data_IF_013240595122
#
_entry.id   IF_013240595122
#
_cell.length_a   1.000
_cell.length_b   1.000
_cell.length_c   1.000
_cell.angle_alpha   90.00
_cell.angle_beta   90.00
_cell.angle_gamma   90.00
#
_symmetry.space_group_name_H-M   'P 1'
#
loop_
_entity.id
_entity.type
_entity.pdbx_description
1 polymer ?
#
# COMPACT_ATOMS: atom_id res chain seq x y z
N UNK A 1 23.49 -3.27 4.60
CA UNK A 1 22.12 -2.72 4.91
C UNK A 1 21.20 -3.07 3.40
N UNK A 2 20.43 -3.29 4.35
CA UNK A 2 19.00 -3.53 3.49
C UNK A 2 18.66 -2.71 2.75
N UNK A 3 17.43 -2.91 1.43
CA UNK A 3 17.16 -2.35 0.71
C UNK A 3 16.02 -1.09 0.88
N UNK A 4 15.15 -2.05 1.99
CA UNK A 4 13.77 -0.83 2.53
C UNK A 4 13.61 -1.21 4.25
N UNK A 5 13.07 -0.12 5.00
CA UNK A 5 12.59 -0.44 6.15
C UNK A 5 11.10 0.22 5.79
N UNK A 6 10.18 -0.98 6.38
CA UNK A 6 8.47 -0.43 6.11
C UNK A 6 7.90 -0.36 7.59
N UNK A 7 7.77 0.81 7.78
CA UNK A 7 6.83 1.06 9.29
C UNK A 7 5.06 1.13 9.05
N UNK A 8 4.45 0.36 9.22
CA UNK A 8 2.88 -0.11 9.25
C UNK A 8 2.43 0.07 10.55
N UNK A 9 1.09 0.32 10.69
CA UNK A 9 0.37 0.43 11.50
C UNK A 9 0.15 -0.91 12.51
N UNK A 10 -0.75 -2.06 11.79
CA UNK A 10 -0.90 -3.21 12.16
C UNK A 10 -0.52 -4.86 11.71
N UNK A 11 -0.82 -5.68 11.82
CA UNK A 11 -0.35 -7.02 11.90
C UNK A 11 -1.57 -7.37 10.05
N UNK A 12 -2.18 -6.46 9.96
CA UNK A 12 -3.17 -6.64 8.66
C UNK A 12 -2.45 -6.10 7.60
N UNK A 13 -2.00 -4.97 7.58
CA UNK A 13 -1.31 -3.81 6.70
C UNK A 13 0.65 -4.69 6.60
N UNK A 14 0.54 -5.18 7.80
CA UNK A 14 2.28 -6.26 7.82
C UNK A 14 1.86 -6.91 6.93
N UNK A 15 0.60 -7.81 6.93
CA UNK A 15 0.80 -9.31 6.05
C UNK A 15 0.62 -8.65 4.65
N UNK A 16 -0.54 -7.66 4.03
CA UNK A 16 -0.43 -7.18 2.96
C UNK A 16 0.77 -6.31 2.23
N UNK A 17 1.93 -5.77 2.67
CA UNK A 17 3.04 -5.29 2.34
C UNK A 17 3.65 -6.32 2.25
N UNK A 18 3.71 -7.40 3.18
CA UNK A 18 5.25 -7.90 2.64
C UNK A 18 4.12 -8.80 1.57
N UNK A 19 3.49 -9.50 1.57
CA UNK A 19 2.62 -10.30 0.43
C UNK A 19 2.76 -9.22 -0.77
N UNK A 20 2.49 -8.47 -1.17
CA UNK A 20 2.61 -7.18 -1.70
C UNK A 20 4.42 -7.52 -2.66
N UNK A 21 5.47 -6.91 -1.78
CA UNK A 21 6.62 -7.31 -2.19
C UNK A 21 7.55 -8.27 -2.32
N UNK A 22 6.41 -9.51 -1.95
CA UNK A 22 7.02 -10.68 -2.44
C UNK A 22 6.40 -10.88 -4.05
N UNK A 23 5.59 -10.28 -4.39
CA UNK A 23 5.00 -10.06 -5.63
C UNK A 23 5.94 -9.07 -6.61
N UNK A 24 7.35 -9.32 -6.68
CA UNK A 24 7.52 -8.40 -6.93
C UNK A 24 8.02 -8.03 -8.47
N UNK A 25 7.33 -9.03 -9.49
CA UNK A 25 7.17 -9.30 -10.66
C UNK A 25 5.94 -8.51 -11.42
N UNK A 26 4.92 -8.62 -10.23
CA UNK A 26 3.44 -8.26 -10.42
C UNK A 26 3.70 -6.30 -10.04
N UNK A 27 4.20 -6.12 -9.18
CA UNK A 27 4.98 -4.25 -9.05
C UNK A 27 5.44 -4.39 -9.92
N UNK A 28 6.23 -4.91 -10.81
CA UNK A 28 7.46 -4.07 -12.21
C UNK A 28 8.98 -3.61 -11.48
N UNK A 29 9.02 -4.58 -10.13
CA UNK A 29 10.39 -4.02 -9.39
C UNK A 29 11.22 -5.46 -9.07
N UNK A 30 12.48 -5.38 -9.37
CA UNK A 30 13.47 -5.97 -8.89
C UNK A 30 13.17 -6.89 -7.24
N UNK A 31 13.41 -7.91 -6.83
CA UNK A 31 13.84 -8.37 -5.54
C UNK A 31 13.71 -7.17 -4.60
N UNK A 32 13.13 -7.57 -3.85
CA UNK A 32 13.80 -6.15 -2.70
C UNK A 32 13.87 -6.78 -1.08
N UNK A 33 14.96 -6.36 -0.34
CA UNK A 33 15.69 -6.99 0.82
C UNK A 33 15.13 -5.81 1.70
N UNK A 34 13.62 -6.03 2.04
CA UNK A 34 12.78 -5.16 2.71
C UNK A 34 12.58 -6.15 4.22
N UNK A 35 12.47 -5.08 5.34
CA UNK A 35 12.09 -5.03 7.08
C UNK A 35 10.72 -4.46 7.38
N UNK A 36 9.37 -5.05 7.50
CA UNK A 36 8.16 -4.71 8.09
C UNK A 36 8.30 -4.62 9.45
N UNK A 37 8.41 -3.37 10.19
CA UNK A 37 8.13 -3.41 11.60
C UNK A 37 6.26 -2.58 11.46
N UNK A 38 5.52 -2.93 12.95
CA UNK A 38 4.45 -2.37 13.36
C UNK A 38 4.74 -1.28 14.52
N UNK A 39 4.08 -0.49 14.22
CA UNK A 39 4.02 1.05 15.50
C UNK A 39 3.52 -0.08 16.59
N UNK A 40 3.92 0.13 18.17
CA UNK A 40 3.24 -0.32 19.18
C UNK A 40 1.94 0.55 19.43
N UNK A 41 1.89 2.14 18.51
CA UNK A 41 1.05 2.30 18.98
C UNK A 41 -0.35 2.79 17.61
N UNK A 42 -0.29 1.69 17.18
CA UNK A 42 -0.82 1.97 15.39
C UNK A 42 -1.08 3.26 14.63
N UNK A 43 -1.91 3.73 13.94
CA UNK A 43 -1.73 4.46 12.72
C UNK A 43 -1.76 5.45 13.76
N UNK A 44 -2.16 6.51 15.05
CA UNK A 44 -1.92 7.38 15.49
C UNK A 44 -0.01 7.80 15.93
N UNK A 45 -0.02 6.31 16.08
CA UNK A 45 2.05 6.21 16.52
C UNK A 45 2.89 6.30 15.28
N UNK A 46 2.38 6.07 14.04
CA UNK A 46 2.50 5.88 12.52
C UNK A 46 2.94 7.61 11.87
N UNK A 47 1.82 8.17 12.50
CA UNK A 47 1.29 9.26 11.64
C UNK A 47 2.44 10.11 12.80
N UNK A 48 2.04 10.50 14.27
CA UNK A 48 2.86 11.69 15.18
C UNK A 48 4.50 11.03 16.11
N UNK A 49 4.42 9.95 15.98
CA UNK A 49 5.87 9.79 15.83
C UNK A 49 6.96 8.55 14.88
N UNK A 50 6.51 8.24 13.86
CA UNK A 50 6.89 7.64 12.62
C UNK A 50 8.22 8.05 12.60
N UNK A 51 8.57 9.41 12.40
CA UNK A 51 10.07 10.19 12.11
C UNK A 51 11.25 9.44 13.45
N UNK A 52 10.60 9.71 14.64
CA UNK A 52 11.37 9.38 15.53
C UNK A 52 12.10 7.64 15.64
N UNK A 53 10.64 6.78 15.51
CA UNK A 53 11.09 5.34 14.89
C UNK A 53 12.02 5.04 13.92
N UNK A 54 12.31 5.64 12.75
CA UNK A 54 13.03 5.92 11.82
C UNK A 54 14.68 6.41 12.35
N UNK A 55 14.47 7.51 12.70
CA UNK A 55 15.76 7.80 14.05
C UNK A 55 16.67 6.38 14.42
N UNK A 56 16.16 5.61 15.55
CA UNK A 56 16.77 4.67 15.81
C UNK A 56 16.64 3.65 14.98
N UNK A 57 16.73 3.33 13.65
CA UNK A 57 17.25 2.28 12.94
C UNK A 57 18.04 2.92 11.69
N UNK A 58 18.81 4.26 12.07
CA UNK A 58 19.57 4.82 11.09
C UNK A 58 20.82 3.88 10.38
N UNK A 59 20.81 4.22 9.76
CA UNK A 59 22.23 3.30 8.82
C UNK A 59 21.98 2.17 8.47
N UNK A 60 21.03 1.50 8.50
CA UNK A 60 20.56 0.14 8.89
C UNK A 60 19.91 -0.51 7.45
N UNK A 61 18.97 1.09 6.82
CA UNK A 61 18.42 0.81 5.30
C UNK A 61 18.32 1.81 4.83
N UNK A 62 18.42 1.55 2.93
CA UNK A 62 18.65 2.60 1.89
C UNK A 62 17.52 3.88 1.99
N UNK A 63 15.92 2.98 2.38
CA UNK A 63 14.64 3.80 1.61
C UNK A 63 13.97 3.57 3.30
N UNK A 64 13.08 4.47 3.62
CA UNK A 64 11.98 4.26 4.37
C UNK A 64 10.81 4.32 4.08
N UNK A 65 9.79 3.42 3.93
CA UNK A 65 8.41 3.19 3.94
C UNK A 65 7.57 3.88 5.08
N UNK A 66 6.72 4.65 4.96
CA UNK A 66 5.65 5.07 6.28
C UNK A 66 3.98 4.96 5.68
N UNK A 67 3.55 3.44 6.26
CA UNK A 67 2.08 3.47 6.08
C UNK A 67 0.97 3.49 7.00
N UNK A 68 0.00 4.05 6.84
CA UNK A 68 -1.08 3.68 7.84
C UNK A 68 -2.27 4.22 7.77
N UNK A 69 -3.99 3.86 8.02
CA UNK A 69 -4.67 4.81 8.38
C UNK A 69 -5.28 5.99 7.92
N UNK A 70 -5.81 6.94 7.41
CA UNK A 70 -6.27 8.03 7.65
C UNK A 70 -7.13 8.33 8.80
N UNK A 71 -7.90 7.43 9.24
CA UNK A 71 -8.85 6.98 9.77
C UNK A 71 -8.76 6.40 11.40
N UNK A 72 -8.37 6.91 12.27
CA UNK A 72 -7.71 7.00 14.08
C UNK A 72 -6.24 7.20 13.76
N UNK A 73 -5.40 8.01 12.32
CA UNK A 73 -4.64 8.67 12.67
C UNK A 73 -4.24 9.88 13.96
N UNK A 74 -5.40 10.40 13.83
CA UNK A 74 -4.98 11.28 14.85
C UNK A 74 -5.26 13.16 14.45
N UNK A 75 -5.20 13.12 13.06
CA UNK A 75 -4.95 14.08 12.14
C UNK A 75 -6.04 14.21 11.22
N UNK A 76 -7.24 13.26 11.27
CA UNK A 76 -8.32 13.19 10.55
C UNK A 76 -8.85 14.59 9.55
N UNK A 77 -8.89 15.51 10.48
CA UNK A 77 -9.29 16.88 9.88
C UNK A 77 -8.57 17.99 8.59
N UNK A 78 -7.24 16.79 8.28
CA UNK A 78 -6.21 17.47 7.76
C UNK A 78 -6.14 16.51 6.85
N UNK A 79 -5.98 17.00 5.03
CA UNK A 79 -5.63 16.14 3.87
C UNK A 79 -4.73 15.18 4.20
N UNK A 80 -5.22 14.05 3.37
CA UNK A 80 -4.14 12.83 3.58
C UNK A 80 -2.36 13.58 3.08
N UNK A 81 -2.83 14.17 1.99
CA UNK A 81 -1.38 14.56 1.24
C UNK A 81 -0.79 16.07 1.42
N UNK A 82 -1.38 16.24 2.84
CA UNK A 82 -0.75 17.32 3.82
C UNK A 82 0.13 16.31 4.94
N UNK A 83 -0.80 15.71 5.64
CA UNK A 83 -0.38 14.51 6.41
C UNK A 83 1.35 14.07 6.03
N UNK A 84 0.97 13.60 4.63
CA UNK A 84 2.21 13.17 3.83
C UNK A 84 3.27 14.20 3.82
N UNK A 85 3.13 15.00 3.44
CA UNK A 85 4.00 16.09 2.62
C UNK A 85 4.53 16.94 4.13
N UNK A 86 4.00 16.65 5.08
CA UNK A 86 4.34 17.16 6.57
C UNK A 86 5.33 16.23 7.02
N UNK A 87 5.17 15.03 6.71
CA UNK A 87 5.63 13.70 7.42
C UNK A 87 7.19 13.76 6.27
N UNK A 88 7.02 13.47 5.38
CA UNK A 88 8.20 13.86 4.28
C UNK A 88 9.29 14.92 4.62
N UNK A 89 8.87 16.05 4.74
CA UNK A 89 9.65 17.11 5.07
C UNK A 89 10.70 17.07 6.50
N UNK A 90 9.91 16.30 7.71
CA UNK A 90 10.75 15.99 8.92
C UNK A 90 11.84 14.45 8.69
N UNK A 91 11.48 14.20 7.53
CA UNK A 91 12.10 12.77 7.33
C UNK A 91 13.21 13.15 6.55
N UNK A 92 13.22 14.60 5.33
CA UNK A 92 14.19 14.99 4.70
C UNK A 92 15.19 15.69 5.69
N UNK A 93 14.58 16.82 6.17
CA UNK A 93 15.52 17.43 7.43
C UNK A 93 16.53 16.40 8.14
N UNK A 94 16.26 15.16 8.43
CA UNK A 94 17.10 14.04 9.24
C UNK A 94 17.68 13.18 8.72
N UNK A 95 17.90 13.65 7.11
CA UNK A 95 18.70 12.85 5.97
C UNK A 95 18.04 11.95 4.89
N UNK A 96 16.97 11.97 5.34
CA UNK A 96 16.19 10.51 4.12
C UNK A 96 15.62 11.56 3.10
N UNK A 97 16.05 12.45 2.85
CA UNK A 97 15.94 13.57 1.67
C UNK A 97 15.89 12.48 0.45
N UNK A 98 14.65 12.58 -0.46
CA UNK A 98 14.92 11.41 -1.48
C UNK A 98 15.26 9.72 -1.41
N UNK A 99 14.83 9.52 0.20
CA UNK A 99 15.11 8.42 0.50
C UNK A 99 14.07 7.74 1.41
N UNK A 100 13.26 8.21 1.63
CA UNK A 100 11.85 8.26 2.35
C UNK A 100 10.16 8.49 1.47
N UNK A 101 9.64 8.20 1.58
CA UNK A 101 8.00 8.27 1.40
C UNK A 101 6.59 7.90 2.20
N UNK A 102 6.24 8.60 2.79
CA UNK A 102 4.96 8.50 3.39
C UNK A 102 3.40 8.01 2.45
N UNK A 103 2.54 7.14 3.27
CA UNK A 103 1.31 6.97 2.33
C UNK A 103 0.04 6.91 3.17
N UNK A 104 -0.49 7.28 3.33
CA UNK A 104 -2.03 7.64 3.84
C UNK A 104 -3.15 7.21 3.22
N UNK A 105 -3.33 5.89 3.97
CA UNK A 105 -4.33 5.53 3.17
C UNK A 105 -6.09 6.00 3.85
N UNK A 106 -6.94 6.05 2.72
CA UNK A 106 -7.91 7.22 2.93
C UNK A 106 -9.07 6.01 1.93
N UNK A 107 -10.14 5.97 3.43
CA UNK A 107 -9.93 6.30 4.71
C UNK A 107 -9.30 4.61 4.97
N UNK A 108 -8.71 3.91 4.90
CA UNK A 108 -8.56 2.57 5.31
C UNK A 108 -7.76 1.84 4.26
N UNK A 109 -6.77 0.70 4.57
CA UNK A 109 -6.28 -0.33 4.03
C UNK A 109 -7.51 -0.84 3.13
N UNK A 110 -8.76 -1.46 3.42
CA UNK A 110 -9.92 -1.86 2.95
C UNK A 110 -10.28 -1.35 1.55
N UNK A 111 -9.54 -0.16 1.58
CA UNK A 111 -10.18 0.58 -0.05
C UNK A 111 -10.08 -0.22 -1.11
N UNK A 112 -8.82 -0.43 -1.21
CA UNK A 112 -8.18 -1.37 -2.55
C UNK A 112 -9.00 -2.44 -2.56
N UNK A 113 -9.59 -3.40 -1.62
CA UNK A 113 -10.33 -4.87 -1.77
C UNK A 113 -11.01 -4.48 -2.78
N UNK A 114 -11.76 -3.73 -2.76
CA UNK A 114 -13.53 -3.24 -3.54
C UNK A 114 -12.75 -2.74 -4.73
N UNK A 115 -11.35 -2.91 -5.70
CA UNK A 115 -11.04 -2.70 -7.28
C UNK A 115 -12.18 -3.77 -7.59
N UNK A 116 -12.74 -3.63 -8.71
CA UNK A 116 -12.97 -4.98 -9.51
C UNK A 116 -12.52 -6.31 -9.83
N UNK A 117 -12.27 -7.35 -8.87
CA UNK A 117 -11.14 -8.32 -9.16
C UNK A 117 -12.22 -9.48 -8.57
N UNK A 118 -12.40 -10.69 -9.12
CA UNK A 118 -13.17 -11.83 -9.11
C UNK A 118 -13.01 -12.12 -8.10
N UNK A 119 -11.38 -11.95 -7.95
CA UNK A 119 -10.84 -12.86 -6.61
C UNK A 119 -11.55 -12.26 -5.06
N UNK A 120 -11.72 -11.09 -4.92
CA UNK A 120 -12.40 -10.56 -3.95
C UNK A 120 -13.43 -11.28 -3.36
N UNK A 121 -14.42 -11.94 -4.26
CA UNK A 121 -15.55 -12.76 -4.50
C UNK A 121 -15.04 -14.11 -3.28
N UNK A 122 -14.17 -14.45 -3.97
CA UNK A 122 -13.24 -15.86 -3.21
C UNK A 122 -13.00 -15.82 -2.11
N UNK A 123 -12.06 -14.32 -1.81
CA UNK A 123 -11.33 -13.80 -0.49
C UNK A 123 -12.43 -13.88 0.86
N UNK A 124 -13.39 -13.52 0.31
CA UNK A 124 -14.53 -13.17 1.51
C UNK A 124 -15.70 -13.98 1.37
N UNK A 125 -15.68 -15.18 0.49
CA UNK A 125 -16.23 -16.55 0.48
C UNK A 125 -17.92 -15.97 -0.48
N UNK A 126 -17.74 -15.28 -1.31
CA UNK A 126 -18.91 -14.85 -1.91
C UNK A 126 -19.14 -14.94 -3.44
N UNK A 127 -18.30 -15.94 -3.85
CA UNK A 127 -18.40 -16.75 -5.66
C UNK A 127 -19.25 -17.26 -5.54
N UNK A 128 -20.08 -17.73 -5.10
CA UNK A 128 -21.42 -18.64 -5.00
C UNK A 128 -22.69 -18.19 -4.30
N UNK A 129 -22.61 -16.88 -4.33
CA UNK A 129 -23.64 -15.76 -3.28
C UNK A 129 -24.89 -15.52 -4.11
N UNK A 130 -25.78 -15.97 -3.68
CA UNK A 130 -27.05 -15.21 -3.59
C UNK A 130 -28.01 -14.08 -3.00
N UNK A 131 -27.89 -13.30 -2.87
CA UNK A 131 -27.12 -12.70 -4.01
C UNK A 131 -26.19 -12.18 -4.33
N UNK A 132 -25.34 -11.79 -5.37
CA UNK A 132 -23.83 -11.83 -5.40
C UNK A 132 -23.44 -10.58 -4.63
N UNK A 133 -21.95 -10.46 -4.29
CA UNK A 133 -21.09 -9.36 -3.16
C UNK A 133 -21.60 -8.07 -3.56
N UNK A 134 -21.81 -7.61 -4.83
CA UNK A 134 -21.83 -6.54 -5.11
C UNK A 134 -23.23 -6.07 -4.99
N UNK A 135 -24.12 -6.76 -5.22
CA UNK A 135 -25.54 -6.51 -5.39
C UNK A 135 -26.03 -6.45 -3.88
N UNK A 136 -25.63 -7.33 -3.10
CA UNK A 136 -25.42 -7.27 -1.66
C UNK A 136 -25.65 -5.83 -0.86
N UNK A 137 -23.68 -5.10 -1.39
CA UNK A 137 -23.46 -4.12 -1.19
C UNK A 137 -24.09 -2.63 -1.33
N UNK A 138 -25.17 -3.19 -2.71
CA UNK A 138 -25.70 -1.98 -2.76
C UNK A 138 -27.27 -2.02 -2.44
N UNK A 139 -28.01 -3.15 -1.99
CA UNK A 139 -29.14 -3.54 -1.69
C UNK A 139 -28.88 -2.74 0.11
N UNK A 140 -27.95 -3.28 0.78
CA UNK A 140 -27.47 -2.86 1.79
C UNK A 140 -26.69 -1.26 2.32
N UNK A 141 -26.75 -0.49 0.93
CA UNK A 141 -26.86 0.71 0.80
C UNK A 141 -24.72 0.57 1.38
N UNK A 142 -23.80 0.34 1.52
CA UNK A 142 -22.59 0.14 1.38
C UNK A 142 -22.35 0.78 0.17
N UNK A 143 -22.71 0.40 -1.22
CA UNK A 143 -22.49 1.06 -2.54
C UNK A 143 -23.22 1.61 -3.33
N UNK A 144 -23.03 2.97 -3.57
CA UNK A 144 -24.36 3.28 -3.92
C UNK A 144 -24.36 2.82 -5.63
N UNK A 145 -25.53 2.51 -6.43
CA UNK A 145 -25.40 2.14 -7.72
C UNK A 145 -24.65 2.77 -8.72
N UNK A 146 -24.13 1.86 -9.16
CA UNK A 146 -22.90 2.25 -10.31
C UNK A 146 -21.44 2.95 -9.36
N UNK A 147 -21.39 2.69 -7.90
CA UNK A 147 -20.64 2.95 -7.74
C UNK A 147 -19.10 2.22 -8.03
N UNK A 148 -17.70 2.47 -7.40
CA UNK A 148 -16.80 1.76 -7.83
C UNK A 148 -16.30 1.22 -6.67
N UNK A 149 -16.71 1.72 -5.26
CA UNK A 149 -16.07 1.22 -4.31
C UNK A 149 -17.27 1.69 -3.19
N UNK A 150 -17.23 0.83 -1.88
CA UNK A 150 -18.06 1.57 -0.73
C UNK A 150 -17.25 2.96 -0.16
N UNK A 151 -18.34 3.57 0.75
CA UNK A 151 -18.09 4.87 1.54
C UNK A 151 -17.21 4.21 2.77
N UNK A 152 -17.54 3.17 3.00
CA UNK A 152 -17.38 2.77 4.39
C UNK A 152 -16.73 0.95 4.28
N UNK A 153 -15.31 1.61 3.88
CA UNK A 153 -14.44 0.04 3.01
C UNK A 153 -14.14 -0.85 4.26
N UNK A 154 -14.08 -0.97 5.21
CA UNK A 154 -13.62 -1.84 6.36
C UNK A 154 -15.42 -1.98 7.27
N UNK A 155 -16.63 -1.72 7.01
CA UNK A 155 -17.58 -2.04 7.62
C UNK A 155 -18.07 -2.98 6.57
N UNK A 156 -17.70 -2.59 5.66
CA UNK A 156 -18.39 -3.24 4.44
C UNK A 156 -17.93 -4.39 4.14
N UNK A 157 -16.63 -4.58 4.76
CA UNK A 157 -15.69 -6.18 4.59
C UNK A 157 -16.21 -6.58 5.84
N UNK A 158 -15.92 -6.07 6.45
CA UNK A 158 -16.33 -6.93 8.28
C UNK A 158 -17.97 -7.45 8.24
N UNK A 159 -18.89 -7.04 7.32
CA UNK A 159 -20.13 -7.26 7.59
C UNK A 159 -20.18 -8.28 6.26
N UNK A 160 -19.66 -8.69 5.59
CA UNK A 160 -19.51 -9.22 4.16
C UNK A 160 -18.64 -10.69 4.97
N UNK A 161 -18.11 -10.55 5.70
CA UNK A 161 -17.32 -11.78 6.57
C UNK A 161 -18.19 -12.39 7.65
N UNK A 162 -19.06 -11.67 7.99
CA UNK A 162 -19.52 -11.81 9.33
C UNK A 162 -20.76 -12.76 8.78
N UNK A 163 -21.26 -12.30 7.15
CA UNK A 163 -22.36 -12.92 7.04
C UNK A 163 -21.97 -14.72 6.38
N UNK A 164 -20.63 -14.29 5.74
CA UNK A 164 -20.18 -15.41 5.79
C UNK A 164 -19.62 -16.91 6.86
N UNK A 165 -19.69 -16.12 8.36
CA UNK A 165 -18.96 -16.61 9.04
C UNK A 165 -17.04 -17.02 8.89
N UNK A 166 -16.57 -16.03 8.42
CA UNK A 166 -15.52 -15.99 7.74
C UNK A 166 -14.69 -14.30 9.10
N UNK A 167 -14.22 -15.45 9.45
CA UNK A 167 -13.26 -14.55 11.13
C UNK A 167 -12.10 -13.75 10.46
N UNK A 168 -12.52 -12.52 10.27
CA UNK A 168 -10.92 -11.13 10.09
C UNK A 168 -10.31 -11.88 10.56
N UNK A 169 -8.90 -11.65 9.64
CA UNK A 169 -7.58 -12.01 10.15
C UNK A 169 -6.75 -11.91 9.24
N UNK A 170 -5.15 -11.46 9.34
CA UNK A 170 -4.70 -10.94 8.97
C UNK A 170 -4.14 -11.84 7.59
N UNK A 171 -4.11 -13.13 7.76
CA UNK A 171 -4.81 -13.74 6.96
C UNK A 171 -4.91 -13.91 5.27
N UNK A 172 -6.61 -12.99 5.82
CA UNK A 172 -7.61 -12.70 4.58
C UNK A 172 -6.92 -11.72 3.44
N UNK A 173 -5.94 -10.76 3.83
CA UNK A 173 -5.24 -8.80 3.67
C UNK A 173 -4.15 -9.96 3.00
N UNK A 174 -3.51 -11.22 3.65
CA UNK A 174 -2.61 -11.95 2.49
C UNK A 174 -2.63 -12.71 1.92
N UNK A 175 -4.22 -13.27 1.60
CA UNK A 175 -4.91 -13.90 0.13
C UNK A 175 -4.92 -12.79 -0.79
N UNK A 176 -5.52 -11.46 -0.30
CA UNK A 176 -6.16 -10.70 -1.14
C UNK A 176 -5.02 -9.74 -1.74
N UNK A 177 -3.43 -9.16 -0.97
CA UNK A 177 -2.84 -8.97 -1.48
C UNK A 177 -1.70 -9.97 -2.82
N UNK A 178 -2.22 -11.47 -2.34
CA UNK A 178 -1.84 -12.32 -3.64
C UNK A 178 -2.32 -12.28 -4.61
N UNK A 179 -3.92 -11.95 -4.78
CA UNK A 179 -4.55 -12.29 -5.85
C UNK A 179 -4.78 -10.70 -6.89
N UNK A 180 -5.43 -10.00 -5.88
CA UNK A 180 -5.64 -9.05 -6.19
C UNK A 180 -4.95 -7.94 -6.97
N UNK A 181 -4.88 -6.69 -8.20
CA UNK A 181 -4.31 -6.52 -8.52
C UNK A 181 -4.15 -4.74 -8.41
N UNK A 182 -2.98 -4.28 -8.41
CA UNK A 182 -2.83 -2.58 -7.72
C UNK A 182 -2.90 -1.84 -9.16
N UNK A 183 -2.86 -2.89 -10.43
CA UNK A 183 -2.45 -1.91 -11.92
C UNK A 183 -4.22 -1.58 -11.99
N UNK A 184 -5.10 -1.81 -11.77
CA UNK A 184 -6.33 -1.48 -11.83
C UNK A 184 -6.86 -0.42 -10.54
N UNK A 185 -5.92 -0.44 -9.56
CA UNK A 185 -6.17 0.55 -8.51
C UNK A 185 -6.74 1.63 -9.00
N UNK A 186 -7.09 2.46 -8.75
CA UNK A 186 -7.49 4.14 -9.03
C UNK A 186 -7.01 5.06 -7.71
N UNK A 187 -7.17 4.28 -6.61
CA UNK A 187 -6.84 4.75 -5.33
C UNK A 187 -5.55 5.62 -5.05
N UNK A 188 -5.46 6.87 -4.76
CA UNK A 188 -4.19 7.47 -4.35
C UNK A 188 -3.25 6.77 -3.90
N UNK A 189 -3.44 6.27 -3.15
CA UNK A 189 -2.36 5.97 -1.38
C UNK A 189 -1.89 4.56 -2.28
N UNK A 190 -2.71 3.86 -3.52
CA UNK A 190 -2.02 2.90 -3.89
C UNK A 190 -1.35 2.99 -5.05
N UNK A 191 -1.67 4.22 -5.37
CA UNK A 191 -0.56 5.02 -6.83
C UNK A 191 0.41 5.34 -6.38
N UNK A 192 0.33 5.36 -5.16
CA UNK A 192 2.03 6.56 -4.53
C UNK A 192 2.57 5.42 -4.07
N UNK A 193 2.10 3.99 -3.52
CA UNK A 193 2.61 2.87 -3.15
C UNK A 193 3.81 2.23 -4.33
N UNK A 194 3.01 2.01 -5.24
CA UNK A 194 3.28 1.43 -6.88
C UNK A 194 4.21 1.97 -7.03
N UNK A 195 4.06 3.48 -7.40
CA UNK A 195 4.91 4.05 -8.17
C UNK A 195 6.55 4.73 -7.52
N UNK A 196 6.10 4.77 -5.56
CA UNK A 196 7.38 4.87 -4.90
C UNK A 196 8.02 3.63 -5.15
N UNK A 197 7.88 2.39 -5.32
CA UNK A 197 8.49 0.93 -5.39
C UNK A 197 9.09 1.02 -7.00
N UNK A 198 8.52 1.25 -7.84
CA UNK A 198 8.67 1.21 -9.26
C UNK A 198 9.90 2.37 -9.46
N UNK A 199 9.78 3.64 -9.06
CA UNK A 199 10.77 4.62 -8.81
C UNK A 199 11.93 4.35 -8.09
N UNK A 200 12.10 3.46 -6.91
CA UNK A 200 13.43 2.83 -5.92
C UNK A 200 13.85 2.01 -6.67
N UNK A 201 13.02 0.71 -7.27
CA UNK A 201 13.36 -0.59 -7.40
C UNK A 201 12.94 -1.18 -8.97
N UNK A 202 12.41 -0.39 -9.69
CA UNK A 202 12.47 -0.60 -11.24
C UNK A 202 13.15 -1.80 -11.85
N UNK A 203 13.04 -2.73 -12.17
CA UNK A 203 13.86 -3.35 -13.49
C UNK A 203 14.22 -2.56 -14.53
N UNK A 204 15.24 -2.65 -14.29
CA UNK A 204 16.24 -1.36 -15.35
C UNK A 204 15.87 -2.33 -16.86
N UNK A 205 14.96 -1.09 -17.81
CA UNK A 205 15.51 -1.60 -19.17
C UNK A 205 17.13 -0.69 -18.87
N UNK A 206 18.09 -1.63 -19.73
CA UNK A 206 18.97 -1.77 -19.82
C UNK A 206 20.16 -0.66 -19.43
N UNK A 207 20.92 -0.81 -18.92
CA UNK A 207 21.96 0.46 -19.22
C UNK A 207 22.11 1.06 -20.63
N UNK A 208 22.21 2.03 -20.56
CA UNK A 208 22.46 3.01 -21.59
C UNK A 208 23.46 2.39 -22.53
N UNK A 209 23.07 2.17 -23.68
CA UNK A 209 24.38 1.88 -25.01
C UNK A 209 25.28 3.63 -24.78
N UNK A 210 26.34 3.31 -24.26
CA UNK A 210 27.31 4.28 -24.47
C UNK A 210 27.61 3.83 -26.02
N UNK A 211 27.83 4.77 -26.73
CA UNK A 211 28.31 5.00 -27.80
C UNK A 211 28.74 5.98 -28.54
N UNK A 212 29.31 7.12 -28.01
CA UNK A 212 30.46 8.51 -28.51
C UNK A 212 31.39 8.13 -28.62
N UNK A 213 31.84 7.93 -29.85
CA UNK A 213 32.96 7.98 -30.64
C UNK A 213 33.53 6.75 -31.21
N UNK A 214 33.50 6.49 -32.54
CA UNK A 214 34.93 6.91 -33.58
C UNK A 214 34.35 7.26 -35.01
N UNK A 215 34.82 8.45 -35.17
CA UNK A 215 35.33 8.94 -36.80
C UNK A 215 36.13 8.18 -37.58
N UNK A 216 35.18 8.59 -38.85
CA UNK A 216 36.05 8.47 -39.57
C UNK A 216 35.45 9.01 -41.19
N UNK A 217 36.53 9.85 -41.41
CA UNK A 217 36.39 10.40 -43.23
C UNK A 217 36.43 9.21 -43.67
N UNK A 218 36.10 9.45 -44.96
CA UNK A 218 36.60 9.39 -46.33
C UNK A 218 35.34 8.96 -47.54
N UNK A 219 34.87 9.86 -48.28
CA UNK A 219 34.48 9.55 -49.96
C UNK A 219 33.36 9.42 -50.18
#
# INVERSE_FOLDING_TARGET
>A
MKDMMVLVADKNMETAVRTLLSRHEALGIRPVEADVFRHPQRDSGCCNKGVEFFSALAGRFRKLLLLFDHEGCGRESERPEEIEAAIERDLSVRGWSGNASVIVLDPELEIWVWSPSPHVEDCLGWRDADPPLRQWLVDNGYLRAGGAKPARPKEAMEEALRLRRIPRSSAIYGQLAQKVSLHSCADRAFTKFRDTLQQWFAVGAGAAPWEGQNGAVLM
#
